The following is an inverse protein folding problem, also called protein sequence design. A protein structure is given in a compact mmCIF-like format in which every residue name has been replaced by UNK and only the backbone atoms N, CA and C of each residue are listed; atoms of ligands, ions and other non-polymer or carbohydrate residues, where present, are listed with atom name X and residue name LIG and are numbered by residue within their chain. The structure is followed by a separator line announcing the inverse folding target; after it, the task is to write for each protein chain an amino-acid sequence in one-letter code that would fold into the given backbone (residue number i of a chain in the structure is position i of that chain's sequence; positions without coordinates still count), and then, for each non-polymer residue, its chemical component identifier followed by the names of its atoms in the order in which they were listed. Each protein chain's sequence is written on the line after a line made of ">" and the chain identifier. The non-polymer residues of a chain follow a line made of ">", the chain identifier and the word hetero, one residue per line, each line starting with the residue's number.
data_IF_918042779411
#
_entry.id   IF_918042779411
#
_cell.length_a   1.000
_cell.length_b   1.000
_cell.length_c   1.000
_cell.angle_alpha   90.00
_cell.angle_beta   90.00
_cell.angle_gamma   90.00
#
_symmetry.space_group_name_H-M   'P 1'
#
loop_
_entity.id
_entity.type
_entity.pdbx_description
1 polymer ?
#
# COMPACT_ATOMS: atom_id res chain seq x y z
N UNK A 1 -2.32 9.62 -22.52
CA UNK A 1 -3.61 9.75 -21.37
C UNK A 1 -3.30 8.83 -20.84
N UNK A 2 -4.19 10.10 -19.17
CA UNK A 2 -4.19 9.06 -17.73
C UNK A 2 -4.93 7.80 -17.83
N UNK A 3 -4.00 6.46 -17.82
CA UNK A 3 -4.60 5.52 -17.36
C UNK A 3 -4.65 5.15 -15.83
N UNK A 4 -6.02 4.48 -15.63
CA UNK A 4 -6.20 3.63 -14.02
C UNK A 4 -5.80 2.37 -14.27
N UNK A 5 -4.92 1.95 -13.50
CA UNK A 5 -4.63 0.28 -13.57
C UNK A 5 -4.83 -0.14 -12.14
N UNK A 6 -5.83 -1.12 -12.31
CA UNK A 6 -6.04 -1.87 -11.16
C UNK A 6 -5.25 -2.81 -10.12
N UNK A 7 -5.16 -2.76 -9.14
CA UNK A 7 -3.94 -3.16 -8.58
C UNK A 7 -4.74 -4.34 -7.55
N UNK A 8 -5.10 -5.82 -7.92
CA UNK A 8 -5.45 -6.58 -7.29
C UNK A 8 -4.93 -6.95 -5.60
N UNK A 9 -5.72 -8.00 -4.77
CA UNK A 9 -5.66 -8.80 -3.79
C UNK A 9 -4.02 -9.37 -3.66
N UNK A 10 -2.88 -9.41 -3.28
CA UNK A 10 -1.86 -10.29 -2.85
C UNK A 10 -1.17 -9.67 -4.66
N UNK A 11 -1.19 -8.53 -5.24
CA UNK A 11 -0.44 -7.75 -6.46
C UNK A 11 0.46 -6.54 -6.07
N UNK A 12 1.28 -6.18 -6.85
CA UNK A 12 1.85 -5.13 -7.11
C UNK A 12 1.88 -4.53 -8.25
N UNK A 13 1.19 -3.17 -8.40
CA UNK A 13 1.65 -2.58 -9.82
C UNK A 13 2.56 -1.45 -9.46
N UNK A 14 3.45 -1.08 -10.57
CA UNK A 14 4.06 0.04 -10.48
C UNK A 14 3.98 1.56 -11.81
N UNK A 15 3.52 2.13 -12.14
CA UNK A 15 3.07 3.01 -12.82
C UNK A 15 4.59 4.65 -13.14
N UNK A 16 4.25 5.04 -14.25
CA UNK A 16 4.83 6.01 -14.52
C UNK A 16 3.73 7.24 -14.51
N UNK A 17 4.04 8.81 -14.08
CA UNK A 17 3.32 10.14 -14.90
C UNK A 17 2.94 9.62 -16.11
N UNK A 18 1.52 9.44 -16.49
CA UNK A 18 0.52 10.76 -15.50
C UNK A 18 -0.75 8.85 -14.94
N UNK A 19 -0.21 7.84 -15.12
CA UNK A 19 -1.10 7.06 -14.44
C UNK A 19 -1.36 6.90 -13.31
N UNK A 20 -2.54 6.48 -13.10
CA UNK A 20 -3.12 6.17 -11.61
C UNK A 20 -3.51 4.46 -10.91
N UNK A 21 -2.92 4.64 -9.75
CA UNK A 21 -3.11 3.13 -9.51
C UNK A 21 -4.23 3.22 -8.72
N UNK A 22 -5.07 1.76 -8.63
CA UNK A 22 -6.50 1.65 -8.33
C UNK A 22 -6.42 0.45 -7.09
N UNK A 23 -6.72 0.59 -6.19
CA UNK A 23 -7.04 -0.96 -5.15
C UNK A 23 -7.99 -1.27 -4.90
N UNK A 24 -9.48 -1.94 -4.71
CA UNK A 24 -10.52 -1.99 -4.12
C UNK A 24 -10.66 -2.60 -2.81
N UNK A 25 -11.82 -2.67 -2.25
CA UNK A 25 -11.79 -3.21 -0.81
C UNK A 25 -11.57 -3.48 -0.16
N UNK A 26 -10.25 -2.83 0.38
CA UNK A 26 -9.22 -2.96 1.69
C UNK A 26 -10.05 -2.87 2.95
N UNK A 27 -10.10 -4.29 3.11
CA UNK A 27 -10.64 -4.21 4.74
C UNK A 27 -9.58 -4.41 5.87
N UNK A 28 -9.61 -6.04 6.30
CA UNK A 28 -8.17 -5.96 7.16
C UNK A 28 -7.04 -5.95 6.30
N UNK A 29 -6.96 -6.19 4.56
CA UNK A 29 -5.65 -6.19 4.00
C UNK A 29 -4.91 -4.47 4.25
N UNK A 30 -3.80 -4.36 3.65
CA UNK A 30 -3.38 -2.81 4.05
C UNK A 30 -2.80 -3.05 2.02
N UNK A 31 -2.87 -1.08 1.78
CA UNK A 31 -2.61 -0.79 0.87
C UNK A 31 -0.77 0.16 0.86
N UNK A 32 0.13 -0.14 0.80
CA UNK A 32 1.11 0.59 0.18
C UNK A 32 1.70 0.93 -0.87
N UNK A 33 0.93 2.47 -0.41
CA UNK A 33 1.46 3.10 -1.55
C UNK A 33 2.88 3.95 -1.76
N UNK A 34 3.65 3.81 -2.62
CA UNK A 34 5.38 4.30 -2.71
C UNK A 34 5.71 5.36 -3.90
N UNK A 35 6.16 6.30 -3.36
CA UNK A 35 6.20 7.44 -4.57
C UNK A 35 7.69 8.30 -5.08
N UNK A 36 8.49 8.35 -5.52
CA UNK A 36 9.54 9.20 -5.87
C UNK A 36 9.18 10.01 -6.85
N UNK A 37 9.06 11.88 -5.99
CA UNK A 37 8.56 12.92 -6.74
C UNK A 37 9.55 13.20 -7.70
N UNK A 38 10.53 12.84 -7.73
CA UNK A 38 11.95 13.36 -8.71
C UNK A 38 11.65 13.04 -10.23
N UNK A 39 11.36 11.41 -10.22
CA UNK A 39 11.39 10.42 -11.29
C UNK A 39 10.16 10.37 -11.52
N UNK A 40 8.85 10.80 -10.92
CA UNK A 40 7.67 10.72 -11.07
C UNK A 40 7.13 9.28 -10.96
N UNK A 41 7.70 8.57 -10.43
CA UNK A 41 7.01 6.70 -10.19
C UNK A 41 6.27 6.51 -8.97
N UNK A 42 5.55 5.78 -9.34
CA UNK A 42 4.31 5.36 -8.00
C UNK A 42 4.38 3.99 -8.42
N UNK A 43 4.45 3.22 -6.87
CA UNK A 43 4.39 1.71 -6.51
C UNK A 43 2.83 1.81 -5.78
N UNK A 44 2.50 0.60 -5.89
CA UNK A 44 0.98 0.20 -4.72
C UNK A 44 1.25 -0.93 -4.75
N UNK A 45 1.73 -1.62 -3.64
CA UNK A 45 0.83 -3.33 -3.03
C UNK A 45 -0.35 -3.31 -2.35
N UNK A 46 -0.80 -4.29 -2.78
CA UNK A 46 -1.78 -4.75 -2.13
C UNK A 46 -1.68 -5.66 -0.82
N UNK A 47 -1.51 -5.80 0.20
CA UNK A 47 -1.07 -6.45 1.16
C UNK A 47 -1.86 -7.71 2.12
N UNK A 48 -2.47 -8.58 2.03
CA UNK A 48 -3.03 -9.54 2.62
C UNK A 48 -2.33 -10.29 3.88
N UNK A 49 -1.59 -10.22 3.83
CA UNK A 49 -0.45 -11.08 5.53
C UNK A 49 0.50 -10.60 5.95
N UNK A 50 0.69 -10.16 7.41
CA UNK A 50 1.58 -10.19 7.90
C UNK A 50 3.31 -10.46 7.82
N UNK A 51 3.38 -11.55 7.80
CA UNK A 51 4.67 -12.27 7.53
C UNK A 51 4.76 -13.48 6.63
N UNK A 52 5.53 -13.59 5.45
CA UNK A 52 6.08 -14.34 4.65
C UNK A 52 5.79 -15.92 5.72
N UNK A 53 5.63 -17.01 4.26
CA UNK A 53 5.80 -18.54 4.90
C UNK A 53 6.88 -19.46 3.80
N UNK A 54 7.64 -20.03 4.39
CA UNK A 54 8.61 -20.58 3.80
C UNK A 54 8.11 -21.41 2.25
N UNK A 55 6.80 -21.84 2.73
CA UNK A 55 6.34 -22.56 1.92
C UNK A 55 5.16 -22.17 0.37
N UNK A 56 4.74 -20.21 0.75
CA UNK A 56 4.12 -19.55 0.30
C UNK A 56 4.79 -18.95 -0.91
N UNK A 57 4.33 -19.39 -2.36
CA UNK A 57 5.37 -18.87 -3.59
C UNK A 57 4.71 -17.24 -3.66
N UNK A 58 3.55 -16.73 -3.47
CA UNK A 58 3.53 -15.63 -3.69
C UNK A 58 4.32 -14.71 -2.82
N UNK A 59 4.95 -14.05 -3.57
CA UNK A 59 5.80 -12.82 -2.65
C UNK A 59 5.04 -11.52 -2.43
N UNK A 60 3.64 -11.39 -3.19
CA UNK A 60 3.10 -9.96 -2.87
C UNK A 60 1.71 -9.87 -1.72
N UNK A 61 1.69 -11.42 -1.33
CA UNK A 61 0.96 -11.22 -0.26
C UNK A 61 1.46 -10.64 1.35
N UNK A 62 2.22 -11.04 1.37
CA UNK A 62 3.18 -10.49 2.38
C UNK A 62 3.54 -9.12 2.67
N UNK A 63 3.90 -8.56 4.14
CA UNK A 63 4.78 -7.45 4.22
C UNK A 63 5.67 -7.16 3.82
N UNK A 64 6.58 -8.44 4.42
CA UNK A 64 8.03 -8.21 4.77
C UNK A 64 8.48 -8.46 2.56
N UNK A 65 8.05 -9.45 2.36
CA UNK A 65 8.10 -9.79 1.07
C UNK A 65 7.73 -8.42 -0.31
N UNK A 66 6.31 -7.62 -0.09
CA UNK A 66 6.13 -7.32 -0.94
C UNK A 66 6.32 -6.02 -1.05
N UNK A 67 6.79 -5.21 0.46
CA UNK A 67 7.14 -3.84 0.73
C UNK A 67 8.70 -3.71 0.19
N UNK A 68 9.51 -4.81 0.39
CA UNK A 68 10.63 -4.76 -0.19
C UNK A 68 10.99 -4.80 -2.12
N UNK A 69 9.98 -5.64 -2.16
CA UNK A 69 10.30 -6.23 -3.37
C UNK A 69 9.35 -4.83 -4.22
N UNK A 70 8.54 -4.20 -3.61
CA UNK A 70 8.20 -2.92 -4.62
C UNK A 70 8.89 -1.55 -4.74
N UNK A 71 9.67 -1.55 -3.29
CA UNK A 71 11.17 -0.43 -3.32
C UNK A 71 12.29 -1.09 -4.56
N UNK A 72 12.61 -2.24 -4.56
CA UNK A 72 13.40 -3.10 -4.95
C UNK A 72 13.00 -2.55 -6.69
N UNK A 73 11.76 -2.93 -6.94
CA UNK A 73 11.13 -3.06 -8.86
C UNK A 73 11.16 -1.55 -8.83
N UNK A 74 10.48 -0.46 -8.24
CA UNK A 74 10.75 0.92 -8.27
C UNK A 74 12.11 1.43 -8.95
N UNK A 75 13.02 0.74 -7.69
CA UNK A 75 14.60 1.13 -8.18
C UNK A 75 15.38 1.23 -9.40
N UNK A 76 14.71 -0.24 -10.15
CA UNK A 76 14.85 -0.73 -11.58
C UNK A 76 14.84 0.61 -12.29
N UNK A 77 13.27 1.50 -12.03
CA UNK A 77 12.80 2.28 -12.45
C UNK A 77 13.60 4.21 -12.42
N UNK A 78 14.85 3.82 -11.67
CA UNK A 78 15.27 5.26 -11.37
C UNK A 78 15.32 5.71 -10.13
N UNK A 79 14.26 5.28 -9.43
CA UNK A 79 14.06 5.77 -7.86
C UNK A 79 14.82 5.37 -7.22
N UNK A 80 15.05 6.01 -6.58
CA UNK A 80 15.98 6.15 -5.05
C UNK A 80 15.62 5.75 -3.71
N UNK A 81 15.75 4.96 -2.85
CA UNK A 81 15.04 4.64 -1.44
C UNK A 81 15.08 5.98 -0.71
N UNK A 82 16.20 6.41 -0.40
CA UNK A 82 15.98 7.52 0.59
C UNK A 82 15.08 9.16 -0.34
N UNK A 83 14.68 9.21 -1.23
CA UNK A 83 13.37 9.89 -2.19
C UNK A 83 11.80 9.45 -1.72
N UNK A 84 12.01 7.81 -1.79
CA UNK A 84 10.50 7.70 -1.61
C UNK A 84 9.98 7.80 -0.20
N UNK A 85 8.66 7.62 -0.39
CA UNK A 85 7.79 8.42 0.77
C UNK A 85 6.86 7.40 1.00
N UNK A 86 6.04 6.61 1.21
CA UNK A 86 5.14 5.80 1.75
C UNK A 86 4.13 6.74 2.11
N UNK A 87 2.71 6.50 1.51
CA UNK A 87 1.55 6.40 1.75
C UNK A 87 0.86 4.79 1.95
N UNK A 88 0.05 4.79 3.94
CA UNK A 88 -0.88 3.73 3.89
C UNK A 88 -2.39 3.67 4.04
N UNK A 89 -2.89 2.41 4.06
CA UNK A 89 -4.13 2.58 4.26
C UNK A 89 -5.14 1.05 3.98
N UNK A 90 -6.23 0.88 4.75
CA UNK A 90 -6.50 -0.34 5.13
C UNK A 90 -6.37 -0.64 6.69
N UNK A 91 -6.36 -2.35 6.91
CA UNK A 91 -6.20 -2.65 8.07
C UNK A 91 -7.39 -2.90 9.09
N UNK A 92 -8.85 -2.61 8.36
CA UNK A 92 -10.07 -2.26 9.33
C UNK A 92 -10.46 -4.00 9.77
N UNK A 93 -10.93 -3.88 11.17
CA UNK A 93 -11.41 -4.62 11.91
C UNK A 93 -12.73 -5.04 11.45
N UNK A 94 -13.44 -5.73 10.29
CA UNK A 94 -14.66 -5.48 10.10
C UNK A 94 -15.64 -6.29 11.22
N UNK A 95 -14.94 -7.15 12.19
CA UNK A 95 -15.39 -8.18 12.70
C UNK A 95 -14.93 -8.43 14.64
N UNK A 96 -15.55 -8.14 15.45
CA UNK A 96 -15.18 -8.09 16.49
C UNK A 96 -14.71 -8.88 17.00
N UNK A 97 -13.17 -9.35 17.38
CA UNK A 97 -12.75 -10.37 17.83
C UNK A 97 -11.86 -9.91 19.94
N UNK A 98 -12.21 -10.52 20.04
CA UNK A 98 -11.40 -10.61 21.61
C UNK A 98 -9.81 -10.86 21.14
N UNK A 99 -8.82 -9.94 20.60
CA UNK A 99 -7.81 -9.65 20.68
C UNK A 99 -7.42 -8.73 19.48
N UNK A 100 -6.06 -8.66 19.36
CA UNK A 100 -5.55 -7.82 18.25
C UNK A 100 -5.94 -8.67 16.67
N UNK A 101 -6.54 -7.76 16.07
CA UNK A 101 -7.31 -8.33 15.06
C UNK A 101 -5.95 -8.60 13.79
N UNK A 102 -6.48 -8.85 12.61
CA UNK A 102 -5.60 -9.24 10.98
C UNK A 102 -4.80 -7.68 10.58
N UNK A 103 -6.34 -7.10 10.90
CA UNK A 103 -6.02 -5.98 10.09
C UNK A 103 -4.82 -4.91 11.25
N UNK A 104 -4.77 -5.21 12.57
CA UNK A 104 -3.76 -4.60 13.15
C UNK A 104 -2.34 -5.55 12.80
N UNK A 105 -2.28 -6.71 12.92
CA UNK A 105 -1.06 -7.51 12.29
C UNK A 105 -0.39 -6.95 11.47
N UNK A 106 -1.31 -6.88 10.34
CA UNK A 106 -0.69 -6.21 9.03
C UNK A 106 -0.80 -4.76 8.93
N UNK A 107 -1.15 -3.83 9.56
CA UNK A 107 -0.46 -2.69 9.27
C UNK A 107 1.02 -2.33 10.47
N UNK A 108 0.62 -2.88 11.72
CA UNK A 108 2.40 -3.33 12.03
C UNK A 108 3.29 -4.02 11.29
N UNK A 109 2.92 -4.66 10.39
CA UNK A 109 4.14 -5.54 9.95
C UNK A 109 4.49 -4.65 8.50
N UNK A 110 3.51 -3.70 8.16
CA UNK A 110 3.64 -3.10 6.98
C UNK A 110 4.85 -1.35 7.76
N UNK A 111 4.81 -1.28 8.99
CA UNK A 111 5.36 0.01 9.56
C UNK A 111 6.44 -0.16 9.55
N UNK A 112 6.90 -1.84 10.03
CA UNK A 112 8.20 -2.40 10.87
C UNK A 112 9.06 -2.56 9.03
N UNK A 113 8.18 -2.91 8.14
CA UNK A 113 8.94 -2.81 6.93
C UNK A 113 9.63 -2.15 6.25
N UNK A 114 8.69 -0.92 6.19
CA UNK A 114 8.85 0.62 5.53
C UNK A 114 9.98 1.23 6.97
N UNK A 115 9.78 0.93 7.94
CA UNK A 115 11.48 1.01 8.88
C UNK A 115 12.25 0.83 8.44
N UNK A 116 12.41 -0.85 8.15
CA UNK A 116 13.54 -1.56 7.75
C UNK A 116 14.20 -1.10 7.06
N UNK A 117 13.24 -0.81 5.74
CA UNK A 117 13.78 0.11 4.28
C UNK A 117 14.60 1.95 4.65
N UNK A 118 13.92 1.97 6.05
CA UNK A 118 14.31 3.49 5.97
C UNK A 118 13.27 4.69 4.90
N UNK A 119 12.14 4.24 4.49
CA UNK A 119 11.06 4.76 3.67
C UNK A 119 10.03 5.16 4.91
N UNK A 120 9.97 6.81 4.97
CA UNK A 120 9.10 7.16 5.57
C UNK A 120 7.75 7.52 5.15
N UNK A 121 6.98 7.32 6.64
CA UNK A 121 4.87 7.41 6.20
C UNK A 121 5.24 8.37 6.60
N UNK A 122 4.54 8.99 5.06
CA UNK A 122 4.25 11.16 4.85
C UNK A 122 2.65 10.88 5.65
N UNK A 123 1.73 10.20 5.47
CA UNK A 123 0.71 10.14 5.76
C UNK A 123 -0.37 8.59 5.58
N UNK A 124 -0.90 8.12 6.61
CA UNK A 124 -1.48 6.83 6.99
C UNK A 124 -3.59 6.97 7.13
N UNK A 125 -4.07 6.24 6.54
CA UNK A 125 -5.47 5.73 6.95
C UNK A 125 -5.49 4.51 7.06
N UNK A 126 -5.40 4.06 8.63
CA UNK A 126 -5.59 2.69 8.96
C UNK A 126 -6.49 2.22 9.98
N UNK A 127 -6.54 1.27 10.17
CA UNK A 127 -8.07 0.86 11.48
C UNK A 127 -9.44 1.26 10.73
N UNK A 128 -9.78 1.11 11.99
CA UNK A 128 -11.78 1.18 11.79
C UNK A 128 -11.96 0.08 11.29
N UNK A 129 -13.25 0.09 11.26
CA UNK A 129 -14.23 -0.95 11.00
C UNK A 129 -14.64 -1.30 9.44
N UNK A 130 -14.55 -0.35 8.56
CA UNK A 130 -14.81 -0.26 6.97
C UNK A 130 -13.77 -0.37 6.06
N UNK A 131 -14.52 -0.85 4.88
CA UNK A 131 -13.72 -1.51 4.23
C UNK A 131 -13.03 0.28 2.95
N UNK A 132 -12.08 0.47 2.58
CA UNK A 132 -11.63 0.94 1.80
C UNK A 132 -11.44 0.85 0.36
N UNK A 133 -10.91 1.94 -0.80
CA UNK A 133 -10.74 2.00 -2.06
C UNK A 133 -9.48 2.74 -2.46
N UNK A 134 -8.68 2.52 -2.59
CA UNK A 134 -7.04 3.14 -2.70
C UNK A 134 -7.43 4.34 -4.25
N UNK A 135 -6.98 5.49 -4.43
CA UNK A 135 -6.60 5.83 -6.32
C UNK A 135 -5.26 6.67 -5.82
N UNK A 136 -3.86 6.16 -5.95
CA UNK A 136 -2.87 7.07 -6.14
C UNK A 136 -2.09 7.34 -7.56
N UNK A 137 -2.03 8.73 -7.34
CA UNK A 137 -1.43 9.34 -8.13
C UNK A 137 0.17 9.61 -8.81
N UNK A 138 0.10 8.81 -9.91
CA UNK A 138 1.95 9.00 -9.99
C UNK A 138 2.47 10.77 -10.03
N UNK A 139 1.79 11.42 -10.65
CA UNK A 139 2.25 12.78 -10.82
C UNK A 139 2.31 13.28 -9.48
N UNK A 140 1.56 13.54 -8.72
CA UNK A 140 1.37 14.11 -7.19
C UNK A 140 1.86 13.53 -6.19
N UNK A 141 2.02 11.88 -5.70
CA UNK A 141 2.25 10.96 -4.86
C UNK A 141 0.48 11.49 -3.88
N UNK A 142 -0.48 11.87 -4.55
CA UNK A 142 -1.60 12.16 -3.90
C UNK A 142 -2.27 10.91 -3.62
N UNK A 143 -2.61 10.23 -2.59
CA UNK A 143 -3.66 8.97 -2.12
C UNK A 143 -5.20 9.50 -2.07
N UNK A 144 -6.10 9.40 -3.03
CA UNK A 144 -7.47 9.20 -2.06
C UNK A 144 -8.19 7.99 -1.56
N UNK A 145 -8.19 8.04 -0.61
CA UNK A 145 -9.15 6.91 0.14
C UNK A 145 -10.64 7.04 -0.12
N UNK A 146 -11.79 6.30 -0.33
CA UNK A 146 -12.75 6.37 -0.58
C UNK A 146 -13.46 5.20 0.44
N UNK A 147 -14.40 5.18 1.09
CA UNK A 147 -15.09 4.52 1.79
C UNK A 147 -16.51 4.78 1.87
N UNK A 148 -17.11 3.07 2.16
CA UNK A 148 -18.77 3.97 2.06
C UNK A 148 -19.25 4.37 3.26
N UNK A 149 -18.70 4.78 4.58
CA UNK A 149 -19.10 4.96 5.20
C UNK A 149 -18.47 6.49 5.96
N UNK A 150 -17.35 6.55 5.41
CA UNK A 150 -16.59 7.94 5.74
C UNK A 150 -16.84 9.08 4.50
N UNK A 151 -17.17 8.62 3.49
CA UNK A 151 -17.05 9.79 1.77
C UNK A 151 -15.74 8.91 1.50
N UNK A 152 -15.03 10.25 0.81
CA UNK A 152 -13.62 10.38 0.56
C UNK A 152 -12.78 11.57 1.14
N UNK A 153 -11.83 10.55 1.71
CA UNK A 153 -10.94 12.09 2.14
C UNK A 153 -9.48 11.44 1.36
N UNK A 154 -8.46 12.76 1.63
CA UNK A 154 -6.95 12.98 0.55
C UNK A 154 -6.17 12.81 1.70
N UNK A 155 -5.07 12.14 1.33
CA UNK A 155 -3.65 11.68 2.11
C UNK A 155 -2.76 11.61 1.65
#
# INVERSE_FOLDING_TARGET
>A
MEERIVVGISDQKIVRNPDILVSYALGSCVGVCLHDRIVRVAGLAHILLPESKPWDMNEYKYADTAVARLAKDMEKLGCMRYRMTAKISGGANMFYTNGRSVGDKNVEAVKKELARLNIRIVAEDVGGNFGRTLEFDSASGRLIVRSIQRGHIEI
#
